data_IF_381990210979
#
_entry.id   IF_381990210979
#
_cell.length_a   1.000
_cell.length_b   1.000
_cell.length_c   1.000
_cell.angle_alpha   90.00
_cell.angle_beta   90.00
_cell.angle_gamma   90.00
#
_symmetry.space_group_name_H-M   'P 1'
#
loop_
_entity.id
_entity.type
_entity.pdbx_description
1 polymer ?
#
# COMPACT_ATOMS: atom_id res chain seq x y z
N UNK A 1 -5.02 13.92 -49.42
CA UNK A 1 -4.61 13.06 -49.98
C UNK A 1 -3.42 12.10 -48.80
N UNK A 2 -2.37 12.84 -48.82
CA UNK A 2 -1.32 12.26 -47.92
C UNK A 2 -1.95 12.27 -46.71
N UNK A 3 -2.55 12.85 -45.52
CA UNK A 3 -3.41 12.48 -44.56
C UNK A 3 -3.96 11.56 -44.11
N UNK A 4 -4.65 10.80 -45.64
CA UNK A 4 -5.74 9.79 -45.53
C UNK A 4 -4.57 8.57 -45.43
N UNK A 5 -3.19 8.65 -46.67
CA UNK A 5 -2.47 7.81 -46.57
C UNK A 5 -1.77 7.32 -44.94
N UNK A 6 -1.21 8.76 -44.12
CA UNK A 6 -1.30 8.37 -42.74
C UNK A 6 -1.61 7.96 -42.09
N UNK A 7 -2.90 8.10 -41.75
CA UNK A 7 -4.35 7.45 -41.16
C UNK A 7 -4.33 6.16 -41.27
N UNK A 8 -4.05 5.27 -42.62
CA UNK A 8 -4.04 4.37 -43.08
C UNK A 8 -2.66 3.27 -43.09
N UNK A 9 -1.70 4.38 -42.50
CA UNK A 9 -0.27 3.76 -42.23
C UNK A 9 -0.49 3.69 -40.16
N UNK A 10 -0.95 4.37 -39.78
CA UNK A 10 -1.18 4.44 -38.36
C UNK A 10 -1.98 3.03 -38.05
N UNK A 11 -3.15 3.23 -38.77
CA UNK A 11 -3.73 2.06 -38.60
C UNK A 11 -3.47 0.35 -38.70
N UNK A 12 -2.74 0.80 -40.18
CA UNK A 12 -1.39 -0.85 -40.06
C UNK A 12 -0.82 -0.69 -39.40
N UNK A 13 -0.11 0.04 -38.36
CA UNK A 13 0.75 0.00 -37.45
C UNK A 13 0.12 -0.75 -36.11
N UNK A 14 -1.40 -0.26 -35.56
CA UNK A 14 -2.04 -1.13 -34.80
C UNK A 14 -2.52 -2.33 -35.10
N UNK A 15 -3.11 -2.49 -36.41
CA UNK A 15 -3.56 -3.96 -36.51
C UNK A 15 -1.76 -4.71 -36.47
N UNK A 16 -0.88 -4.41 -36.77
CA UNK A 16 0.65 -4.98 -37.07
C UNK A 16 0.94 -5.26 -35.34
N UNK A 17 0.62 -4.42 -34.43
CA UNK A 17 0.55 -4.81 -33.03
C UNK A 17 -0.49 -5.37 -32.71
N UNK A 18 -2.03 -5.58 -32.66
CA UNK A 18 -2.40 -6.74 -32.33
C UNK A 18 -2.22 -8.07 -32.65
N UNK A 19 -1.50 -8.07 -33.96
CA UNK A 19 -1.40 -9.45 -34.50
C UNK A 19 0.25 -9.93 -33.91
N UNK A 20 0.91 -9.02 -33.26
CA UNK A 20 2.07 -9.76 -32.68
C UNK A 20 1.93 -10.16 -31.32
N UNK A 21 0.86 -9.79 -30.90
CA UNK A 21 0.44 -9.36 -29.45
C UNK A 21 -0.24 -10.85 -29.36
N UNK A 22 -1.11 -11.55 -30.76
CA UNK A 22 -2.02 -12.80 -31.37
C UNK A 22 -0.73 -13.70 -31.53
N UNK A 23 0.98 -13.50 -31.68
CA UNK A 23 1.03 -14.38 -32.00
C UNK A 23 2.31 -14.83 -31.51
N UNK A 24 2.66 -13.92 -30.53
CA UNK A 24 3.43 -14.26 -29.15
C UNK A 24 2.85 -15.21 -28.17
N UNK A 25 2.97 -16.43 -27.74
CA UNK A 25 2.51 -17.38 -27.18
C UNK A 25 2.60 -16.63 -25.23
N UNK A 26 1.57 -16.14 -24.33
CA UNK A 26 2.18 -15.37 -23.37
C UNK A 26 2.99 -16.46 -22.89
N UNK A 27 4.45 -16.20 -22.48
CA UNK A 27 4.97 -16.95 -22.18
C UNK A 27 6.39 -16.77 -22.16
N UNK A 28 6.68 -15.25 -22.73
CA UNK A 28 8.20 -14.87 -22.67
C UNK A 28 8.66 -13.33 -21.82
N UNK A 29 7.27 -12.12 -21.17
CA UNK A 29 7.45 -11.45 -20.20
C UNK A 29 7.15 -11.77 -19.40
N UNK A 30 7.02 -12.33 -18.33
CA UNK A 30 6.72 -12.28 -17.05
C UNK A 30 7.30 -13.20 -15.68
N UNK A 31 8.97 -12.50 -15.71
CA UNK A 31 9.13 -13.28 -14.45
C UNK A 31 9.19 -12.03 -13.51
N UNK A 32 8.14 -10.70 -14.05
CA UNK A 32 7.25 -9.96 -13.11
C UNK A 32 5.75 -10.15 -12.71
N UNK A 33 5.47 -11.40 -13.49
CA UNK A 33 3.68 -11.68 -12.85
C UNK A 33 4.13 -12.62 -11.70
N UNK A 34 4.69 -12.61 -10.60
CA UNK A 34 4.44 -12.73 -9.22
C UNK A 34 4.03 -11.87 -8.25
N UNK A 35 2.83 -11.47 -9.05
CA UNK A 35 2.26 -10.40 -7.41
C UNK A 35 1.62 -11.87 -6.32
N UNK A 36 2.19 -12.13 -5.83
CA UNK A 36 1.93 -13.67 -5.16
C UNK A 36 1.18 -13.05 -3.84
N UNK A 37 -0.24 -13.06 -3.65
CA UNK A 37 -0.96 -12.60 -3.41
C UNK A 37 -0.64 -13.55 -1.61
N UNK A 38 -0.92 -12.52 -0.21
CA UNK A 38 -0.68 -13.00 1.10
C UNK A 38 -1.61 -14.24 1.19
N UNK A 39 -1.49 -14.92 0.86
CA UNK A 39 -2.66 -15.97 1.49
C UNK A 39 -2.81 -15.52 2.74
N UNK A 40 -4.43 -16.17 3.70
CA UNK A 40 -4.59 -15.99 5.27
C UNK A 40 -3.70 -17.12 6.05
N UNK A 41 -2.44 -17.98 5.67
CA UNK A 41 -2.01 -18.84 6.32
C UNK A 41 -0.45 -17.68 6.15
N UNK A 42 -0.21 -17.73 4.95
CA UNK A 42 1.28 -16.92 5.04
C UNK A 42 1.03 -15.60 6.20
N UNK A 43 -0.08 -14.91 5.90
CA UNK A 43 -0.44 -13.64 6.90
C UNK A 43 -0.51 -14.19 8.31
N UNK A 44 -1.05 -14.90 9.07
CA UNK A 44 -1.15 -15.32 10.25
C UNK A 44 -0.25 -16.29 10.52
N UNK A 45 0.91 -16.57 10.33
CA UNK A 45 2.13 -17.04 10.47
C UNK A 45 3.40 -15.16 10.46
N UNK A 46 2.97 -14.78 9.72
CA UNK A 46 3.56 -13.52 9.49
C UNK A 46 3.79 -12.83 10.78
N UNK A 47 2.03 -12.44 11.58
CA UNK A 47 1.92 -12.05 12.53
C UNK A 47 2.15 -12.88 13.39
N UNK A 48 2.20 -14.03 13.83
CA UNK A 48 3.02 -14.69 14.60
C UNK A 48 4.65 -14.76 14.77
N UNK A 49 5.48 -14.39 13.59
CA UNK A 49 6.54 -13.89 13.45
C UNK A 49 6.89 -13.17 14.26
N UNK A 50 6.30 -11.52 13.50
CA UNK A 50 6.53 -10.19 13.98
C UNK A 50 6.30 -10.41 15.55
N UNK A 51 4.85 -10.84 15.92
CA UNK A 51 5.16 -11.41 17.76
C UNK A 51 6.01 -12.11 18.18
N UNK A 52 6.48 -12.92 18.24
CA UNK A 52 8.06 -13.71 18.29
C UNK A 52 9.09 -13.01 18.29
N UNK A 53 9.58 -12.19 17.09
CA UNK A 53 10.66 -12.04 16.62
C UNK A 53 10.94 -10.31 16.78
N UNK A 54 10.18 -9.69 16.83
CA UNK A 54 9.81 -8.32 16.57
C UNK A 54 9.64 -8.02 15.56
N UNK A 55 9.28 -6.39 14.98
CA UNK A 55 9.04 -5.58 13.92
C UNK A 55 10.40 -5.23 13.16
N UNK A 56 11.62 -5.54 13.76
CA UNK A 56 12.95 -5.23 12.79
C UNK A 56 13.67 -6.29 12.25
N UNK A 57 13.08 -7.72 13.06
CA UNK A 57 13.73 -8.70 12.69
C UNK A 57 13.36 -9.26 11.26
N UNK A 58 13.57 -8.96 10.04
CA UNK A 58 12.86 -8.77 8.88
C UNK A 58 13.50 -10.35 8.13
N UNK A 59 14.63 -10.22 7.99
CA UNK A 59 15.43 -11.46 7.91
C UNK A 59 15.03 -12.82 8.54
N UNK A 60 15.11 -12.61 9.78
CA UNK A 60 14.47 -14.12 10.62
C UNK A 60 12.72 -14.32 10.41
N UNK A 61 12.44 -13.49 10.30
CA UNK A 61 10.70 -13.97 9.97
C UNK A 61 10.50 -14.16 8.21
N UNK A 62 10.98 -13.55 7.05
CA UNK A 62 11.39 -14.16 5.86
C UNK A 62 12.36 -15.95 6.14
N UNK A 63 12.73 -16.12 6.74
CA UNK A 63 13.79 -17.66 7.12
C UNK A 63 12.32 -18.61 6.85
N UNK A 64 11.39 -18.32 7.78
CA UNK A 64 10.15 -19.10 8.00
C UNK A 64 9.01 -19.31 7.63
N UNK A 65 9.04 -18.13 6.96
CA UNK A 65 7.69 -18.05 5.58
C UNK A 65 7.94 -18.59 4.65
N UNK A 66 7.73 -19.88 4.16
CA UNK A 66 7.62 -20.57 2.61
C UNK A 66 7.36 -19.70 1.64
N UNK A 67 7.70 -19.59 0.37
CA UNK A 67 7.37 -18.84 -0.59
C UNK A 67 7.85 -17.45 -0.51
N UNK A 68 8.30 -16.88 0.42
CA UNK A 68 8.27 -15.59 0.20
C UNK A 68 9.68 -14.84 0.68
N UNK A 69 10.21 -13.71 -0.47
CA UNK A 69 11.80 -13.56 -0.60
C UNK A 69 11.86 -12.61 1.03
N UNK A 70 12.92 -11.68 1.53
CA UNK A 70 13.21 -10.81 2.30
C UNK A 70 12.60 -9.62 1.89
N UNK A 71 12.20 -9.41 0.63
CA UNK A 71 11.93 -8.08 -0.04
C UNK A 71 10.43 -8.11 -0.05
N UNK A 72 9.70 -9.14 -0.35
CA UNK A 72 8.17 -9.38 0.09
C UNK A 72 8.23 -8.70 1.23
N UNK A 73 8.76 -9.70 2.25
CA UNK A 73 8.52 -9.88 3.77
C UNK A 73 8.68 -8.23 4.27
N UNK A 74 9.73 -7.62 3.94
CA UNK A 74 9.44 -5.77 4.07
C UNK A 74 8.37 -5.42 3.56
N UNK A 75 8.28 -5.28 2.57
CA UNK A 75 6.83 -4.40 1.49
C UNK A 75 6.04 -4.67 2.31
N UNK A 76 5.54 -5.96 2.58
CA UNK A 76 4.69 -6.32 3.81
C UNK A 76 4.24 -6.01 4.78
N UNK A 77 5.32 -6.23 5.60
CA UNK A 77 5.85 -5.10 7.17
C UNK A 77 5.49 -3.98 6.60
N UNK A 78 5.67 -3.11 5.74
CA UNK A 78 5.75 -1.55 5.96
C UNK A 78 4.71 -1.61 5.33
N UNK A 79 3.64 -2.43 5.02
CA UNK A 79 2.13 -1.92 4.18
C UNK A 79 1.34 -2.42 5.34
N UNK A 80 1.67 -3.51 6.34
CA UNK A 80 0.63 -3.78 7.61
C UNK A 80 1.02 -2.93 8.54
N UNK A 81 2.08 -2.36 8.74
CA UNK A 81 2.16 -1.09 9.78
C UNK A 81 1.96 -0.22 9.66
N UNK A 82 1.67 0.36 7.88
CA UNK A 82 1.06 1.62 7.86
C UNK A 82 -0.14 1.35 8.15
N UNK A 83 -0.90 0.33 7.75
CA UNK A 83 -2.76 0.20 7.29
C UNK A 83 -2.95 0.23 9.41
N UNK A 84 -2.09 -0.52 9.93
CA UNK A 84 -2.38 -0.45 11.51
C UNK A 84 -2.14 1.10 12.08
N UNK A 85 -0.93 2.25 12.02
CA UNK A 85 -1.37 3.56 11.80
C UNK A 85 -2.02 4.24 11.48
N UNK A 86 -2.93 3.92 10.02
CA UNK A 86 -3.88 4.91 9.58
C UNK A 86 -5.49 4.18 10.51
N UNK A 87 -5.21 2.56 10.67
CA UNK A 87 -6.46 2.20 11.64
C UNK A 87 -6.67 3.24 12.74
N UNK A 88 -5.49 2.83 13.55
CA UNK A 88 -5.44 4.09 14.82
C UNK A 88 -5.63 5.54 14.85
N UNK A 89 -5.24 6.52 13.51
CA UNK A 89 -5.85 7.32 13.51
C UNK A 89 -7.29 7.67 13.09
N UNK A 90 -7.36 6.44 12.25
CA UNK A 90 -9.02 6.61 12.23
C UNK A 90 -9.82 6.29 13.16
N UNK A 91 -9.52 5.37 13.70
CA UNK A 91 -10.32 5.23 15.51
C UNK A 91 -10.57 5.75 16.48
N UNK A 92 -9.68 7.28 16.09
CA UNK A 92 -9.61 8.87 16.93
C UNK A 92 -10.16 9.58 16.06
N UNK A 93 -10.28 9.64 15.05
CA UNK A 93 -10.59 10.76 13.97
C UNK A 93 -12.22 10.56 13.53
N UNK A 94 -12.49 9.17 13.66
CA UNK A 94 -13.75 8.59 12.62
C UNK A 94 -15.15 8.45 13.40
N UNK A 95 -15.47 9.68 14.34
CA UNK A 95 -17.03 9.54 14.70
C UNK A 95 -17.22 11.09 14.93
N UNK A 96 -18.69 11.04 15.17
CA UNK A 96 -19.26 12.77 15.04
C UNK A 96 -19.07 13.21 16.38
N UNK A 97 -18.27 13.05 16.94
CA UNK A 97 -18.10 13.81 18.55
C UNK A 97 -16.29 14.31 17.98
N UNK A 98 -15.86 15.37 17.17
CA UNK A 98 -14.67 15.04 16.90
C UNK A 98 -13.93 16.10 17.51
N UNK A 99 -14.26 16.98 18.37
CA UNK A 99 -13.53 17.66 19.63
C UNK A 99 -13.58 16.79 20.78
N UNK A 100 -13.93 15.47 21.69
CA UNK A 100 -13.47 15.30 22.16
C UNK A 100 -12.60 14.21 22.13
N UNK A 101 -12.37 13.70 20.85
CA UNK A 101 -11.58 12.76 20.24
C UNK A 101 -10.10 13.53 20.12
N UNK A 102 -10.35 14.26 19.64
CA UNK A 102 -9.02 15.38 19.23
C UNK A 102 -8.39 15.70 20.59
N UNK A 103 -9.33 16.01 22.04
CA UNK A 103 -8.54 16.63 23.44
C UNK A 103 -7.86 15.10 23.66
N UNK A 104 -8.39 13.79 23.86
CA UNK A 104 -8.13 12.52 23.87
C UNK A 104 -6.74 12.48 23.30
N UNK A 105 -6.57 12.59 22.07
CA UNK A 105 -5.47 12.70 21.22
C UNK A 105 -4.44 13.44 21.86
N UNK A 106 -4.63 14.59 22.21
CA UNK A 106 -3.61 15.93 22.65
C UNK A 106 -3.47 15.26 24.06
N UNK A 107 -4.02 15.08 24.32
CA UNK A 107 -3.86 14.99 26.15
C UNK A 107 -2.69 13.44 26.16
N UNK A 108 -2.83 12.39 25.46
CA UNK A 108 -2.01 11.08 25.26
C UNK A 108 -0.76 11.65 24.76
N UNK A 109 -0.24 12.77 23.71
CA UNK A 109 0.75 13.07 23.18
C UNK A 109 1.10 14.35 24.06
N UNK A 110 0.72 14.94 24.77
CA UNK A 110 1.57 15.67 26.02
C UNK A 110 1.52 17.10 25.46
N UNK A 111 0.31 17.15 24.61
CA UNK A 111 0.65 18.60 24.32
C UNK A 111 -0.71 19.76 25.04
N UNK A 112 -0.32 19.71 26.75
CA UNK A 112 -1.28 20.82 27.07
C UNK A 112 -0.58 21.68 27.19
N UNK A 113 -0.95 22.88 26.53
CA UNK A 113 -0.92 24.25 26.33
C UNK A 113 -1.97 25.20 25.84
N UNK A 114 -1.84 26.23 26.48
CA UNK A 114 -3.40 26.94 26.11
C UNK A 114 -3.52 27.22 24.96
N UNK A 115 -2.77 27.84 23.91
CA UNK A 115 -2.66 28.40 23.03
C UNK A 115 -3.22 27.41 21.83
N UNK A 116 -3.23 26.07 21.88
CA UNK A 116 -4.18 25.08 20.84
C UNK A 116 -5.64 25.64 20.29
N UNK A 117 -6.53 26.04 21.84
CA UNK A 117 -7.96 26.71 21.27
C UNK A 117 -7.89 27.96 20.77
N UNK A 118 -6.62 28.64 20.81
CA UNK A 118 -6.77 29.87 19.88
C UNK A 118 -6.90 29.91 18.59
N UNK A 119 -5.82 28.56 18.50
CA UNK A 119 -5.22 28.08 16.66
C UNK A 119 -6.26 27.73 15.86
N UNK A 120 -7.09 26.57 16.96
CA UNK A 120 -8.76 25.92 16.52
C UNK A 120 -9.49 27.11 16.09
N UNK A 121 -9.80 28.20 16.88
CA UNK A 121 -11.01 29.48 16.78
C UNK A 121 -10.29 30.33 15.21
N UNK A 122 -8.97 30.15 14.86
CA UNK A 122 -8.88 30.99 13.68
C UNK A 122 -8.63 30.44 12.60
N UNK A 123 -8.80 29.24 12.54
CA UNK A 123 -9.25 28.34 11.35
C UNK A 123 -10.62 27.98 10.87
N UNK A 124 -11.23 28.83 11.72
CA UNK A 124 -12.64 28.64 11.12
C UNK A 124 -13.21 30.68 10.37
N UNK A 125 -12.76 31.16 9.98
CA UNK A 125 -12.96 32.31 9.66
C UNK A 125 -12.76 31.76 7.88
#
# INVERSE_FOLDING_TARGET
MIKQQLLDLLQAQHNLIRKLDSLLPHSTTNQNLQNVFWTQSEHNQFIFLVNKFGKNKISEIARNIPGKNKKQVATHSQKFFNKLKMNAQKQYFGKENEDENVLKYLEKNGLKGIGLKQVLMQLQM
#
